data_IF_254276195142
#
_entry.id   IF_254276195142
#
_cell.length_a   1.000
_cell.length_b   1.000
_cell.length_c   1.000
_cell.angle_alpha   90.00
_cell.angle_beta   90.00
_cell.angle_gamma   90.00
#
_symmetry.space_group_name_H-M   'P 1'
#
loop_
_entity.id
_entity.type
_entity.pdbx_description
1 polymer ?
#
# COMPACT_ATOMS: atom_id res chain seq x y z
N UNK A 1 -0.79 -36.67 -39.54
CA UNK A 1 -0.17 -36.39 -38.31
C UNK A 1 -0.66 -37.00 -37.55
N UNK A 2 -0.79 -38.23 -36.88
CA UNK A 2 -1.77 -38.47 -35.93
C UNK A 2 -1.70 -38.03 -34.29
N UNK A 3 -3.02 -37.73 -33.86
CA UNK A 3 -3.30 -37.27 -32.65
C UNK A 3 -2.97 -37.31 -31.12
N UNK A 4 -2.23 -38.29 -31.37
CA UNK A 4 -1.20 -38.87 -30.45
C UNK A 4 0.00 -38.76 -30.47
N UNK A 5 0.79 -37.75 -31.02
CA UNK A 5 2.64 -37.79 -31.14
C UNK A 5 2.95 -36.48 -30.03
N UNK A 6 3.38 -36.88 -29.16
CA UNK A 6 3.77 -36.10 -28.08
C UNK A 6 4.14 -35.40 -27.86
N UNK A 7 4.88 -35.11 -29.15
CA UNK A 7 6.33 -34.32 -29.81
C UNK A 7 5.98 -33.93 -31.21
N UNK A 8 4.62 -33.79 -31.64
CA UNK A 8 4.34 -33.45 -32.33
C UNK A 8 2.98 -31.65 -32.28
N UNK A 9 2.74 -31.33 -30.66
CA UNK A 9 2.14 -30.39 -30.60
C UNK A 9 3.61 -29.16 -30.46
N UNK A 10 3.19 -28.42 -31.38
CA UNK A 10 3.69 -26.76 -31.73
C UNK A 10 3.30 -26.33 -30.61
N UNK A 11 4.35 -25.91 -29.88
CA UNK A 11 4.03 -24.66 -28.30
C UNK A 11 4.51 -23.38 -29.04
N UNK A 12 3.96 -22.37 -29.78
CA UNK A 12 4.16 -20.97 -29.82
C UNK A 12 4.47 -20.27 -28.62
N UNK A 13 5.58 -19.41 -28.31
CA UNK A 13 5.76 -18.18 -27.82
C UNK A 13 6.09 -17.15 -28.59
N UNK A 14 5.84 -15.87 -27.51
CA UNK A 14 5.81 -14.67 -28.08
C UNK A 14 6.68 -14.40 -29.78
N UNK A 15 8.29 -14.67 -29.10
CA UNK A 15 8.87 -14.54 -30.37
C UNK A 15 8.37 -15.17 -31.95
N UNK A 16 7.57 -16.65 -31.39
CA UNK A 16 6.90 -17.02 -32.73
C UNK A 16 5.73 -16.48 -33.78
N UNK A 17 5.42 -15.43 -32.91
CA UNK A 17 4.05 -14.87 -33.64
C UNK A 17 4.18 -13.39 -33.37
N UNK A 18 2.92 -12.78 -34.27
CA UNK A 18 2.86 -10.85 -34.52
C UNK A 18 1.49 -11.35 -34.34
N UNK A 19 1.41 -9.94 -33.85
CA UNK A 19 -0.35 -9.28 -34.04
C UNK A 19 -0.24 -9.22 -35.23
N UNK A 20 -1.56 -9.64 -36.33
CA UNK A 20 -2.22 -8.82 -37.04
C UNK A 20 -2.82 -7.62 -36.70
N UNK A 21 -2.56 -6.48 -37.73
CA UNK A 21 -3.21 -5.37 -37.54
C UNK A 21 -4.87 -5.86 -38.50
N UNK A 22 -5.50 -5.17 -37.55
CA UNK A 22 -7.27 -5.14 -38.21
C UNK A 22 -7.87 -3.75 -38.32
N UNK A 23 -8.88 -3.87 -38.76
CA UNK A 23 -9.67 -2.66 -39.00
C UNK A 23 -10.52 -2.12 -37.83
N UNK A 24 -10.28 -1.17 -36.97
CA UNK A 24 -11.07 -0.70 -35.92
C UNK A 24 -11.52 0.54 -35.96
N UNK A 25 -12.35 0.90 -35.35
CA UNK A 25 -13.53 1.93 -35.30
C UNK A 25 -13.16 2.83 -33.96
N UNK A 26 -12.81 1.69 -33.33
CA UNK A 26 -12.44 2.42 -31.85
C UNK A 26 -11.30 3.53 -32.05
N UNK A 27 -11.37 4.67 -31.25
CA UNK A 27 -10.22 5.60 -30.99
C UNK A 27 -9.46 5.41 -29.94
N UNK A 28 -8.15 5.61 -29.70
CA UNK A 28 -7.13 4.93 -28.54
C UNK A 28 -7.94 5.75 -27.04
N UNK A 29 -8.48 6.99 -27.11
CA UNK A 29 -9.52 7.29 -25.87
C UNK A 29 -10.63 6.57 -25.60
N UNK A 30 -10.97 5.62 -26.21
CA UNK A 30 -12.43 5.06 -26.20
C UNK A 30 -12.38 3.77 -25.80
N UNK A 31 -10.98 3.59 -25.75
CA UNK A 31 -10.61 1.81 -25.37
C UNK A 31 -10.71 1.59 -24.06
N UNK A 32 -11.52 0.53 -23.84
CA UNK A 32 -11.66 -0.01 -22.77
C UNK A 32 -10.54 -1.58 -22.15
N UNK A 33 -9.76 -1.23 -21.44
CA UNK A 33 -8.78 -2.24 -21.25
C UNK A 33 -9.49 -3.52 -20.44
N UNK A 34 -10.30 -3.36 -19.51
CA UNK A 34 -11.32 -3.49 -18.14
C UNK A 34 -11.28 -5.29 -18.71
N UNK A 35 -10.48 -6.08 -17.60
CA UNK A 35 -11.46 -7.37 -17.86
C UNK A 35 -11.89 -8.40 -16.81
N UNK A 36 -12.67 -9.26 -16.48
CA UNK A 36 -13.14 -10.18 -15.88
C UNK A 36 -12.05 -11.41 -15.33
N UNK A 37 -10.89 -11.53 -14.45
CA UNK A 37 -9.93 -11.98 -14.38
C UNK A 37 -10.13 -13.36 -13.84
N UNK A 38 -11.04 -13.69 -12.51
CA UNK A 38 -11.60 -14.25 -12.20
C UNK A 38 -13.48 -14.43 -11.90
N UNK A 39 -14.51 -14.87 -11.25
CA UNK A 39 -15.57 -14.41 -10.70
C UNK A 39 -15.96 -13.75 -10.15
N UNK A 40 -15.21 -13.24 -9.59
CA UNK A 40 -14.72 -12.20 -8.11
C UNK A 40 -14.11 -11.16 -8.30
N UNK A 41 -12.87 -11.01 -9.13
CA UNK A 41 -12.01 -10.26 -9.16
C UNK A 41 -12.42 -9.78 -10.95
N UNK A 42 -12.15 -8.59 -10.79
CA UNK A 42 -11.97 -7.74 -11.95
C UNK A 42 -11.27 -6.76 -12.23
N UNK A 43 -10.52 -5.92 -13.21
CA UNK A 43 -9.87 -5.56 -13.44
C UNK A 43 -9.54 -4.37 -14.48
N UNK A 44 -8.91 -2.77 -14.05
CA UNK A 44 -8.99 -1.99 -14.78
C UNK A 44 -8.35 -2.13 -15.98
N UNK A 45 -7.00 -2.88 -15.92
CA UNK A 45 -5.86 -3.19 -16.84
C UNK A 45 -5.30 -4.54 -16.69
N UNK A 46 -4.89 -5.31 -18.11
CA UNK A 46 -5.26 -6.73 -18.02
C UNK A 46 -4.02 -7.31 -17.83
N UNK A 47 -3.18 -6.41 -16.86
CA UNK A 47 -1.77 -7.00 -16.22
C UNK A 47 -1.51 -7.58 -14.89
N UNK A 48 -0.75 -8.40 -14.60
CA UNK A 48 -0.92 -9.13 -13.92
C UNK A 48 0.69 -9.27 -13.36
N UNK A 49 1.47 -8.99 -12.35
CA UNK A 49 2.76 -9.44 -11.99
C UNK A 49 3.16 -10.67 -11.19
N UNK A 50 3.83 -11.65 -11.67
CA UNK A 50 3.95 -12.92 -11.57
C UNK A 50 4.39 -13.51 -9.85
N UNK A 51 4.12 -14.42 -9.53
CA UNK A 51 4.06 -14.82 -8.10
C UNK A 51 6.04 -15.36 -8.37
N UNK A 52 6.59 -14.71 -8.12
CA UNK A 52 8.00 -15.19 -8.36
C UNK A 52 9.02 -14.36 -7.04
N UNK A 53 9.30 -15.08 -6.73
CA UNK A 53 10.79 -14.69 -5.86
C UNK A 53 11.21 -13.01 -6.39
N UNK A 54 11.39 -12.49 -5.45
CA UNK A 54 12.04 -10.87 -6.13
C UNK A 54 11.63 -10.26 -6.87
N UNK A 55 10.26 -10.50 -7.82
CA UNK A 55 9.66 -10.08 -8.77
C UNK A 55 8.43 -9.15 -7.80
N UNK A 56 7.69 -9.91 -7.53
CA UNK A 56 6.45 -9.98 -6.80
C UNK A 56 6.39 -9.42 -5.53
N UNK A 57 6.51 -9.11 -4.49
CA UNK A 57 6.37 -8.23 -2.70
C UNK A 57 5.28 -7.17 -3.43
N UNK A 58 5.08 -6.65 -1.49
CA UNK A 58 4.48 -5.42 -1.47
C UNK A 58 4.67 -4.55 -2.40
N UNK A 59 5.82 -3.94 -2.76
CA UNK A 59 6.12 -3.13 -3.38
C UNK A 59 5.76 -2.94 -4.86
N UNK A 60 6.23 -4.14 -5.39
CA UNK A 60 5.73 -4.50 -6.75
C UNK A 60 3.83 -4.41 -6.71
N UNK A 61 3.19 -4.74 -6.00
CA UNK A 61 1.32 -5.48 -5.72
C UNK A 61 1.20 -4.24 -6.01
N UNK A 62 1.42 -3.16 -5.04
CA UNK A 62 1.35 -1.93 -4.64
C UNK A 62 1.30 -1.01 -5.88
N UNK A 63 2.81 -0.90 -6.75
CA UNK A 63 2.93 -0.48 -8.11
C UNK A 63 1.29 -0.68 -9.01
N UNK A 64 0.78 -2.20 -9.52
CA UNK A 64 0.46 -2.53 -10.42
C UNK A 64 -1.03 -2.35 -10.07
N UNK A 65 -1.11 -2.87 -8.71
CA UNK A 65 -2.85 -2.69 -8.58
C UNK A 65 -2.94 -0.76 -8.45
N UNK A 66 -2.27 0.22 -7.98
CA UNK A 66 -2.52 1.53 -8.94
C UNK A 66 -2.59 1.98 -10.19
N UNK A 67 -2.36 1.24 -11.26
CA UNK A 67 -2.39 1.31 -12.40
C UNK A 67 -3.48 0.57 -12.46
N UNK A 68 -4.29 -0.33 -11.52
CA UNK A 68 -5.45 -0.85 -12.06
C UNK A 68 -5.15 -2.44 -12.69
N UNK A 69 -3.88 -2.72 -12.08
CA UNK A 69 -4.11 -4.40 -12.05
C UNK A 69 -3.94 -5.07 -10.68
N UNK A 70 -2.89 -6.62 -11.03
CA UNK A 70 -3.07 -7.08 -9.82
C UNK A 70 -1.79 -7.49 -9.48
N UNK A 71 -1.38 -8.07 -8.68
CA UNK A 71 0.08 -8.19 -7.93
C UNK A 71 -0.11 -9.11 -7.08
N UNK A 72 0.25 -10.49 -7.87
CA UNK A 72 0.59 -12.24 -6.82
C UNK A 72 1.58 -12.14 -6.01
N UNK A 73 1.78 -12.10 -4.76
CA UNK A 73 2.82 -12.42 -3.83
C UNK A 73 3.57 -13.46 -3.79
N UNK A 74 4.58 -13.76 -4.02
CA UNK A 74 5.15 -15.14 -3.72
C UNK A 74 4.92 -15.97 -2.40
N UNK A 75 4.66 -17.49 -2.90
CA UNK A 75 4.85 -18.65 -1.58
C UNK A 75 6.04 -18.52 -0.91
N UNK A 76 7.41 -17.86 -1.34
CA UNK A 76 8.68 -18.33 -1.10
C UNK A 76 8.99 -17.65 0.52
N UNK A 77 8.38 -18.03 1.17
CA UNK A 77 8.12 -16.50 2.78
C UNK A 77 7.74 -17.68 3.32
N UNK A 78 7.82 -17.13 4.62
CA UNK A 78 7.46 -17.69 5.90
C UNK A 78 5.25 -17.20 5.87
N UNK A 79 4.92 -17.78 6.56
CA UNK A 79 3.32 -17.45 6.56
C UNK A 79 2.89 -16.17 7.05
N UNK A 80 4.37 -15.67 8.11
CA UNK A 80 3.72 -14.33 8.93
C UNK A 80 4.38 -13.22 7.65
N UNK A 81 5.50 -13.70 7.15
CA UNK A 81 5.43 -12.69 5.98
C UNK A 81 5.43 -12.20 4.61
N UNK A 82 4.64 -13.54 4.56
CA UNK A 82 3.74 -13.31 3.39
C UNK A 82 2.03 -12.41 3.71
N UNK A 83 1.85 -13.09 5.16
CA UNK A 83 0.88 -12.10 5.26
C UNK A 83 1.38 -10.44 5.80
N UNK A 84 2.05 -10.16 6.36
CA UNK A 84 2.41 -8.69 6.38
C UNK A 84 2.95 -7.86 4.93
N UNK A 85 3.30 -9.15 3.71
CA UNK A 85 3.37 -8.36 2.73
C UNK A 85 2.09 -8.10 2.02
N UNK A 86 0.88 -9.03 2.28
CA UNK A 86 -0.45 -8.53 2.08
C UNK A 86 -1.18 -7.62 2.89
N UNK A 87 -1.04 -7.06 4.35
CA UNK A 87 -1.01 -6.35 5.08
C UNK A 87 -0.66 -4.95 4.50
N UNK A 88 0.81 -4.90 4.02
CA UNK A 88 1.28 -3.61 3.21
C UNK A 88 0.35 -3.47 1.87
N UNK A 89 0.20 -4.12 1.28
CA UNK A 89 -0.45 -4.00 -0.15
C UNK A 89 -1.99 -3.63 0.29
N UNK A 90 -2.64 -4.18 1.56
CA UNK A 90 -4.22 -3.70 1.83
C UNK A 90 -4.32 -2.54 1.98
N UNK A 91 -3.23 -2.18 3.04
CA UNK A 91 -3.02 -0.44 3.85
C UNK A 91 -2.77 0.47 2.59
N UNK A 92 -2.28 0.02 1.43
CA UNK A 92 -1.98 0.81 0.62
C UNK A 92 -2.86 1.37 -0.51
N UNK A 93 -4.16 0.52 -0.68
CA UNK A 93 -5.19 0.81 -1.54
C UNK A 93 -6.26 1.40 -0.82
N UNK A 94 -6.42 1.90 0.15
CA UNK A 94 -7.66 2.47 1.03
C UNK A 94 -7.58 4.11 0.94
N UNK A 95 -6.04 4.41 0.71
CA UNK A 95 -6.12 5.90 0.99
C UNK A 95 -5.87 6.61 2.37
N UNK A 96 -6.91 5.28 2.76
CA UNK A 96 -7.00 5.55 4.36
C UNK A 96 -6.78 4.08 5.21
N UNK A 97 -5.96 4.36 6.13
CA UNK A 97 -5.41 2.88 7.05
C UNK A 97 -6.05 2.88 8.06
N UNK A 98 -7.23 1.41 7.97
CA UNK A 98 -8.06 0.99 8.82
C UNK A 98 -6.46 0.03 9.86
N UNK A 99 -6.93 0.22 11.07
CA UNK A 99 -5.86 0.09 12.50
C UNK A 99 -4.68 0.24 12.04
N UNK A 100 -3.99 1.71 11.94
CA UNK A 100 -3.10 2.01 11.93
C UNK A 100 -2.28 1.26 13.20
N UNK A 101 -0.71 1.31 13.01
CA UNK A 101 0.25 1.08 13.51
C UNK A 101 -0.16 2.64 14.59
N UNK A 102 0.17 1.97 16.32
CA UNK A 102 0.22 3.25 17.16
C UNK A 102 1.28 3.29 18.02
N UNK A 103 1.22 4.38 18.43
CA UNK A 103 2.75 4.34 19.45
C UNK A 103 1.76 4.57 20.94
N UNK A 104 2.59 4.49 21.96
CA UNK A 104 2.30 5.04 23.55
C UNK A 104 2.85 6.90 23.53
N UNK A 105 2.53 7.69 24.25
CA UNK A 105 2.90 8.73 24.82
C UNK A 105 4.44 8.35 25.74
N UNK A 106 4.70 7.79 26.24
CA UNK A 106 5.82 6.88 26.58
C UNK A 106 7.01 6.12 25.80
N UNK A 107 6.52 5.80 24.64
CA UNK A 107 7.35 5.35 23.84
C UNK A 107 8.47 6.42 24.05
N UNK A 108 10.09 5.26 23.23
CA UNK A 108 10.84 6.18 22.71
C UNK A 108 11.01 6.55 21.32
N UNK A 109 12.03 7.25 20.90
CA UNK A 109 11.78 8.02 19.49
C UNK A 109 12.46 6.68 18.83
N UNK A 110 13.48 6.20 19.79
CA UNK A 110 14.10 4.59 18.89
C UNK A 110 13.29 3.63 18.39
N UNK A 111 12.29 3.40 19.33
CA UNK A 111 10.96 2.80 18.98
C UNK A 111 9.97 2.86 17.97
N UNK A 112 9.92 4.09 17.84
CA UNK A 112 9.05 4.88 16.71
C UNK A 112 9.60 5.09 15.74
N UNK A 113 11.14 5.27 15.44
CA UNK A 113 11.49 4.60 14.28
C UNK A 113 11.90 3.87 13.55
N UNK A 114 11.79 2.74 14.34
CA UNK A 114 11.89 1.56 13.95
C UNK A 114 10.63 1.00 13.72
N UNK A 115 9.40 1.36 14.46
CA UNK A 115 8.03 1.01 13.84
C UNK A 115 7.98 1.87 12.67
N UNK A 116 8.57 3.16 12.18
CA UNK A 116 8.16 3.60 11.13
C UNK A 116 8.94 2.91 10.06
N UNK A 117 9.98 2.63 10.06
CA UNK A 117 10.96 1.31 9.15
C UNK A 117 10.27 0.88 8.62
N UNK A 118 10.19 -0.13 9.69
CA UNK A 118 9.30 -1.64 9.70
C UNK A 118 8.29 -1.62 9.02
N UNK A 119 7.15 -0.69 9.29
CA UNK A 119 6.06 -0.16 8.67
C UNK A 119 5.94 0.47 7.50
N UNK A 120 7.28 1.23 7.43
CA UNK A 120 7.10 2.13 5.93
C UNK A 120 6.20 3.21 5.85
N UNK A 121 5.93 3.79 7.44
CA UNK A 121 5.29 4.79 7.39
C UNK A 121 5.96 5.82 8.07
N UNK A 122 5.24 7.30 7.76
CA UNK A 122 6.01 8.51 7.93
C UNK A 122 5.34 9.72 9.27
N UNK A 123 4.84 8.43 9.90
CA UNK A 123 4.47 8.99 11.67
C UNK A 123 3.30 7.86 11.77
N UNK A 124 2.89 8.03 13.43
CA UNK A 124 2.21 7.04 13.97
C UNK A 124 1.05 7.90 14.81
N UNK A 125 0.20 7.58 14.65
CA UNK A 125 -1.28 8.45 16.27
C UNK A 125 -0.46 7.76 17.17
N UNK A 126 -0.98 9.04 18.22
CA UNK A 126 -0.46 8.32 19.66
C UNK A 126 -1.33 8.09 20.34
N UNK A 127 -1.64 6.98 21.17
CA UNK A 127 -2.79 6.59 21.65
C UNK A 127 -2.62 6.58 23.79
N UNK A 128 -3.54 6.58 23.90
CA UNK A 128 -3.00 6.51 25.51
C UNK A 128 -4.01 4.78 26.28
N UNK A 129 -3.75 4.29 27.32
CA UNK A 129 -3.79 3.33 27.62
C UNK A 129 -5.34 2.99 27.19
N UNK A 130 -6.58 3.51 26.78
CA UNK A 130 -7.64 3.59 26.48
C UNK A 130 -8.02 3.34 25.54
N UNK A 131 -6.62 3.71 23.94
CA UNK A 131 -6.71 3.07 22.97
C UNK A 131 -7.12 4.91 22.02
N UNK A 132 -7.54 5.94 23.05
CA UNK A 132 -8.12 7.10 22.28
C UNK A 132 -6.56 7.80 22.10
N UNK A 133 -6.87 8.69 21.01
CA UNK A 133 -6.11 9.22 20.20
C UNK A 133 -5.62 10.59 21.02
N UNK A 134 -4.22 10.76 21.42
CA UNK A 134 -3.87 12.14 22.34
C UNK A 134 -2.58 12.98 21.55
N UNK A 135 -2.17 12.55 20.16
CA UNK A 135 -1.64 13.21 19.44
C UNK A 135 -0.85 12.08 18.51
N UNK A 136 -0.15 12.75 17.92
CA UNK A 136 0.73 12.24 16.00
C UNK A 136 1.77 12.59 16.47
N UNK A 137 3.10 11.71 15.96
CA UNK A 137 4.33 11.45 16.08
C UNK A 137 4.70 12.02 14.42
N UNK A 138 5.87 12.19 14.02
CA UNK A 138 5.63 11.87 12.82
C UNK A 138 7.16 11.73 12.68
N UNK A 139 7.78 12.06 11.19
CA UNK A 139 9.46 11.81 10.58
C UNK A 139 9.55 13.56 10.79
N UNK A 140 9.08 14.34 10.51
CA UNK A 140 9.02 15.77 10.77
C UNK A 140 9.84 16.13 12.20
N UNK A 141 9.16 15.33 13.08
CA UNK A 141 8.96 15.90 14.63
C UNK A 141 10.74 15.25 15.03
N UNK A 142 10.61 13.77 14.44
CA UNK A 142 11.65 12.87 15.22
C UNK A 142 12.93 13.70 14.34
N UNK A 143 12.84 14.19 13.30
CA UNK A 143 14.17 15.15 12.53
C UNK A 143 15.51 16.03 13.71
N UNK A 144 14.42 16.39 14.49
CA UNK A 144 14.76 17.60 14.99
C UNK A 144 16.12 16.75 16.64
N UNK A 145 15.35 15.26 16.89
CA UNK A 145 16.10 14.73 17.93
C UNK A 145 17.60 14.24 18.11
N UNK A 146 18.50 14.49 18.67
CA UNK A 146 19.60 13.56 17.87
C UNK A 146 20.18 12.44 18.29
N UNK A 147 20.32 11.87 17.56
CA UNK A 147 20.85 10.35 17.48
C UNK A 147 21.24 9.62 19.10
N UNK A 148 21.91 10.31 20.01
CA UNK A 148 22.18 9.95 20.94
C UNK A 148 21.22 10.24 22.14
N UNK A 149 20.00 10.98 21.81
CA UNK A 149 18.98 11.11 22.59
C UNK A 149 17.71 10.92 21.84
N UNK A 150 17.92 10.04 20.92
CA UNK A 150 16.42 9.07 20.58
C UNK A 150 16.12 7.72 21.80
N UNK A 151 17.05 7.05 22.44
CA UNK A 151 16.53 6.21 23.18
C UNK A 151 16.16 6.78 24.42
N UNK A 152 16.03 7.77 24.49
CA UNK A 152 15.83 8.48 26.19
C UNK A 152 14.74 9.56 25.91
N UNK A 153 14.62 10.15 24.61
CA UNK A 153 13.55 11.50 24.45
C UNK A 153 12.16 10.58 24.20
N UNK A 154 11.15 10.82 25.14
CA UNK A 154 10.12 10.13 24.68
C UNK A 154 9.16 11.44 23.90
N UNK A 155 7.82 10.56 23.15
CA UNK A 155 6.98 10.71 22.27
C UNK A 155 6.20 11.53 22.63
N UNK A 156 5.62 11.73 23.48
CA UNK A 156 4.94 13.20 24.73
C UNK A 156 5.96 14.33 24.44
N UNK A 157 7.39 14.46 24.05
CA UNK A 157 8.00 15.64 24.33
C UNK A 157 8.05 16.68 22.81
N UNK A 158 7.58 14.95 22.06
CA UNK A 158 7.93 15.83 20.72
C UNK A 158 6.66 16.16 19.73
N UNK A 159 5.71 15.12 20.38
CA UNK A 159 4.66 14.64 19.48
C UNK A 159 3.91 16.09 19.27
N UNK A 160 3.20 16.52 18.44
CA UNK A 160 1.76 17.19 18.20
C UNK A 160 0.50 16.69 19.55
N UNK A 161 0.46 17.56 20.00
CA UNK A 161 -0.68 17.13 20.94
C UNK A 161 -2.47 17.56 20.39
N UNK A 162 -3.34 16.69 21.17
CA UNK A 162 -4.60 17.57 21.00
C UNK A 162 -4.54 18.94 21.57
N UNK A 163 -5.29 20.00 21.25
CA UNK A 163 -6.85 19.32 19.55
C UNK A 163 -5.38 19.14 18.48
N UNK A 164 -6.14 18.11 18.18
CA UNK A 164 -5.86 17.75 16.19
C UNK A 164 -6.94 17.90 15.03
N UNK A 165 -6.40 18.53 14.23
CA UNK A 165 -7.33 18.22 12.88
C UNK A 165 -7.96 16.28 12.73
N UNK A 166 -9.14 16.26 13.03
CA UNK A 166 -9.55 14.89 12.68
C UNK A 166 -10.83 14.90 11.48
N UNK A 167 -10.63 13.86 11.08
CA UNK A 167 -12.17 13.05 10.23
C UNK A 167 -12.75 12.48 10.84
N UNK A 168 -14.10 12.43 10.85
CA UNK A 168 -15.17 11.14 11.37
C UNK A 168 -14.93 10.18 10.41
N UNK A 169 -14.83 8.84 11.10
CA UNK A 169 -14.76 7.70 10.50
C UNK A 169 -15.47 7.14 9.17
N UNK A 170 -14.98 7.02 8.22
CA UNK A 170 -16.67 6.82 6.96
C UNK A 170 -16.09 8.47 6.61
N UNK A 171 -15.68 9.30 6.51
CA UNK A 171 -15.34 10.57 5.76
C UNK A 171 -14.93 10.36 4.47
N UNK A 172 -15.91 11.07 3.19
CA UNK A 172 -15.77 10.48 1.76
C UNK A 172 -13.86 11.28 1.49
N UNK A 173 -13.06 10.42 0.63
CA UNK A 173 -12.34 10.66 -0.23
C UNK A 173 -11.68 12.29 -0.18
N UNK A 174 -12.94 12.88 -1.04
CA UNK A 174 -12.66 13.91 -1.53
C UNK A 174 -12.80 15.29 -0.18
N UNK A 175 -13.85 15.14 0.66
CA UNK A 175 -13.83 15.74 1.63
C UNK A 175 -12.48 15.42 2.77
N UNK A 176 -11.99 14.43 2.55
CA UNK A 176 -10.59 14.03 3.49
C UNK A 176 -9.45 14.95 2.71
N UNK A 177 -9.74 14.57 1.89
CA UNK A 177 -8.38 15.60 0.90
C UNK A 177 -8.81 17.23 1.20
N UNK A 178 -9.94 17.57 0.95
CA UNK A 178 -10.11 19.19 1.26
C UNK A 178 -9.24 19.53 3.03
N UNK A 179 -9.32 18.80 4.08
CA UNK A 179 -9.26 18.91 4.69
C UNK A 179 -7.58 19.04 5.16
N UNK A 180 -7.23 17.83 4.86
CA UNK A 180 -5.49 17.78 4.36
C UNK A 180 -5.01 18.86 3.76
N UNK A 181 -5.52 19.74 2.63
CA UNK A 181 -4.86 20.67 1.74
C UNK A 181 -5.26 21.93 2.40
N UNK A 182 -6.64 22.24 3.28
CA UNK A 182 -7.18 23.48 3.97
C UNK A 182 -6.17 23.55 5.11
N UNK A 183 -5.80 22.50 5.88
CA UNK A 183 -4.65 22.47 6.57
C UNK A 183 -3.67 22.26 6.51
N UNK A 184 -3.47 22.31 5.22
CA UNK A 184 -2.04 21.68 5.17
C UNK A 184 -1.28 20.25 5.83
N UNK A 185 -1.69 19.53 6.54
CA UNK A 185 -1.26 18.07 6.86
C UNK A 185 -0.75 17.41 6.19
N UNK A 186 -0.39 16.32 6.21
CA UNK A 186 -0.05 15.16 5.50
C UNK A 186 -1.02 13.56 6.07
N UNK A 187 -1.57 13.71 7.41
CA UNK A 187 -1.85 12.79 7.81
C UNK A 187 -3.18 13.28 8.58
N UNK A 188 -4.51 12.76 8.05
CA UNK A 188 -5.76 12.81 9.21
C UNK A 188 -6.28 12.02 9.58
N UNK A 189 -5.97 11.86 11.38
CA UNK A 189 -6.95 10.91 11.95
C UNK A 189 -8.02 10.77 12.08
N UNK A 190 -8.73 9.69 11.40
CA UNK A 190 -9.97 9.34 11.82
C UNK A 190 -10.37 8.98 12.92
N UNK A 191 -11.49 9.37 13.89
CA UNK A 191 -11.92 9.23 15.33
C UNK A 191 -13.09 8.74 15.04
#
# INVERSE_FOLDING_TARGET
MTENDPFGLIGLTYDDVLLMPGQSDVVPADVNTSIQLTRNIHLNIPLLSSAMDTVTEARMAIAIARQGGIGIIHRNLSVDDQASQVDLVKRSEAGMVTNPVTTSPYASIQEVDDLCGRYRVSGLPVVDEDDKLVGIVTNRDMRFVLEVQRTTTLVKDIMTSMPLITGNVGINPDEAMALLAQHRIEKLPLV
#
